data_IF_779239480627
#
_entry.id   IF_779239480627
#
_cell.length_a   1.000
_cell.length_b   1.000
_cell.length_c   1.000
_cell.angle_alpha   90.00
_cell.angle_beta   90.00
_cell.angle_gamma   90.00
#
_symmetry.space_group_name_H-M   'P 1'
#
loop_
_entity.id
_entity.type
_entity.pdbx_description
1 polymer ?
#
# COMPACT_ATOMS: atom_id res chain seq x y z
N UNK A 1 21.10 8.65 -13.92
CA UNK A 1 19.77 8.35 -13.00
C UNK A 1 20.11 6.69 -13.92
N UNK A 2 19.40 5.63 -13.34
CA UNK A 2 19.21 4.28 -14.30
C UNK A 2 18.37 4.08 -15.00
N UNK A 3 18.73 3.68 -16.45
CA UNK A 3 17.60 3.58 -17.49
C UNK A 3 16.94 2.32 -17.04
N UNK A 4 15.76 1.96 -17.37
CA UNK A 4 15.09 0.94 -18.02
C UNK A 4 15.80 0.05 -18.34
N UNK A 5 16.55 -0.30 -19.00
CA UNK A 5 17.96 -1.43 -19.84
C UNK A 5 18.66 -1.72 -18.60
N UNK A 6 18.89 -0.43 -18.12
CA UNK A 6 20.05 -0.69 -17.22
C UNK A 6 20.10 -1.66 -16.06
N UNK A 7 18.90 -1.17 -15.44
CA UNK A 7 17.64 -1.34 -14.32
C UNK A 7 17.48 -3.10 -14.15
N UNK A 8 16.98 -3.71 -15.77
CA UNK A 8 16.53 -4.75 -16.02
C UNK A 8 17.90 -5.79 -15.62
N UNK A 9 19.31 -5.24 -16.26
CA UNK A 9 20.32 -6.07 -16.18
C UNK A 9 20.54 -5.98 -14.96
N UNK A 10 20.63 -4.97 -13.83
CA UNK A 10 20.48 -5.07 -12.66
C UNK A 10 20.39 -6.18 -11.65
N UNK A 11 18.66 -6.01 -11.75
CA UNK A 11 17.90 -7.03 -11.42
C UNK A 11 18.56 -8.48 -11.67
N UNK A 12 18.28 -8.97 -12.72
CA UNK A 12 19.04 -9.80 -13.52
C UNK A 12 20.43 -10.43 -12.76
N UNK A 13 21.11 -9.68 -12.49
CA UNK A 13 22.74 -9.67 -11.39
C UNK A 13 22.14 -10.42 -9.89
N UNK A 14 21.07 -9.45 -9.27
CA UNK A 14 21.18 -9.56 -8.18
C UNK A 14 20.28 -10.77 -8.09
N UNK A 15 19.05 -11.45 -8.62
CA UNK A 15 18.67 -12.85 -9.25
C UNK A 15 19.64 -13.89 -8.71
N UNK A 16 21.06 -13.58 -10.01
CA UNK A 16 21.91 -14.26 -9.74
C UNK A 16 22.94 -14.73 -8.37
N UNK A 17 22.41 -13.72 -7.57
CA UNK A 17 23.43 -14.26 -6.10
C UNK A 17 23.09 -14.56 -5.26
N UNK A 18 21.45 -15.10 -5.37
CA UNK A 18 21.00 -15.55 -4.68
C UNK A 18 20.24 -15.35 -3.34
N UNK A 19 20.20 -15.49 -2.01
CA UNK A 19 19.52 -15.11 -0.81
C UNK A 19 20.89 -13.75 -0.62
N UNK A 20 20.21 -12.50 -0.23
CA UNK A 20 21.06 -11.46 0.30
C UNK A 20 20.43 -11.29 1.47
N UNK A 21 21.53 -11.14 2.45
CA UNK A 21 20.82 -10.78 4.01
C UNK A 21 20.08 -9.27 3.66
N UNK A 22 19.45 -8.86 4.56
CA UNK A 22 18.73 -7.18 4.89
C UNK A 22 19.51 -6.46 4.98
N UNK A 23 19.13 -5.34 4.71
CA UNK A 23 20.28 -4.28 4.76
C UNK A 23 19.45 -3.35 6.32
N UNK A 24 17.88 -3.82 6.45
CA UNK A 24 17.32 -3.36 7.61
C UNK A 24 16.57 -4.70 7.67
N UNK A 25 16.15 -4.66 9.18
CA UNK A 25 15.46 -5.31 10.19
C UNK A 25 14.03 -4.70 9.82
N UNK A 26 12.77 -5.71 9.27
CA UNK A 26 11.38 -5.42 9.91
C UNK A 26 11.17 -5.53 8.54
N UNK A 27 9.51 -4.72 8.09
CA UNK A 27 8.42 -4.93 7.10
C UNK A 27 9.38 -4.28 5.82
N UNK A 28 10.05 -3.50 6.16
CA UNK A 28 10.59 -2.43 5.26
C UNK A 28 11.65 -2.81 4.88
N UNK A 29 12.21 -3.99 5.44
CA UNK A 29 13.73 -4.27 4.88
C UNK A 29 13.66 -4.77 3.34
N UNK A 30 12.63 -5.51 2.81
CA UNK A 30 12.90 -6.12 1.32
C UNK A 30 12.73 -4.99 0.85
N UNK A 31 12.33 -3.61 0.97
CA UNK A 31 12.04 -2.39 -0.32
C UNK A 31 13.34 -1.95 -0.14
N UNK A 32 14.36 -1.53 1.56
CA UNK A 32 15.47 -1.09 1.29
C UNK A 32 16.68 -1.62 0.82
N UNK A 33 16.63 -2.79 1.02
CA UNK A 33 17.76 -3.79 0.76
C UNK A 33 17.33 -3.65 -0.86
N UNK A 34 16.78 -4.14 -1.56
CA UNK A 34 16.17 -4.00 -2.80
C UNK A 34 16.45 -2.30 -3.58
N UNK A 35 16.06 -1.47 -3.19
CA UNK A 35 16.88 0.14 -3.49
C UNK A 35 18.28 -0.11 -3.30
N UNK A 36 18.87 -0.12 -2.07
CA UNK A 36 20.34 0.22 -2.17
C UNK A 36 21.22 -1.12 -2.99
N UNK A 37 20.65 -2.11 -3.43
CA UNK A 37 21.23 -3.52 -4.51
C UNK A 37 20.74 -2.74 -5.88
N UNK A 38 20.10 -1.69 -5.78
CA UNK A 38 19.75 -1.17 -7.58
C UNK A 38 20.43 0.55 -7.28
N UNK A 39 21.32 0.84 -6.34
CA UNK A 39 21.76 2.23 -5.98
C UNK A 39 20.69 3.56 -6.23
N UNK A 40 19.46 3.32 -5.84
CA UNK A 40 18.26 4.53 -6.29
C UNK A 40 18.07 5.16 -4.73
N UNK A 41 17.79 6.19 -4.62
CA UNK A 41 17.20 6.75 -4.01
C UNK A 41 15.85 6.77 -3.69
N UNK A 42 14.89 6.65 -4.61
CA UNK A 42 14.10 7.26 -4.98
C UNK A 42 13.49 6.04 -5.61
N UNK A 43 11.62 5.67 -5.37
CA UNK A 43 11.15 4.43 -5.42
C UNK A 43 10.74 4.85 -7.02
N UNK A 44 11.14 5.92 -7.85
CA UNK A 44 10.51 5.98 -9.18
C UNK A 44 11.74 6.37 -10.25
N UNK A 45 11.20 5.33 -10.96
CA UNK A 45 12.77 4.87 -12.06
C UNK A 45 12.13 5.52 -13.41
N UNK A 46 13.41 6.08 -14.10
CA UNK A 46 13.14 6.37 -15.66
C UNK A 46 12.90 5.31 -16.32
N UNK A 47 11.61 5.03 -16.86
CA UNK A 47 10.77 4.00 -18.20
C UNK A 47 11.22 4.93 -19.63
N UNK A 48 10.72 3.54 -20.16
CA UNK A 48 11.13 4.15 -21.63
C UNK A 48 9.98 5.68 -22.14
N UNK A 49 10.63 5.89 -22.96
CA UNK A 49 9.48 7.66 -23.14
C UNK A 49 9.44 8.40 -22.30
N UNK A 50 10.53 8.88 -21.62
CA UNK A 50 10.06 9.28 -19.66
C UNK A 50 9.11 8.74 -19.26
N UNK A 51 8.32 7.66 -19.32
CA UNK A 51 7.43 7.29 -18.47
C UNK A 51 8.43 6.99 -16.73
N UNK A 52 7.60 7.36 -15.51
CA UNK A 52 8.33 6.98 -14.25
C UNK A 52 7.74 5.25 -14.30
N UNK A 53 8.52 4.79 -13.55
CA UNK A 53 8.07 3.40 -13.13
C UNK A 53 8.19 3.28 -11.74
N UNK A 54 7.53 3.02 -11.00
CA UNK A 54 7.07 3.09 -9.34
C UNK A 54 7.90 1.41 -9.28
N UNK A 55 9.03 1.58 -8.26
CA UNK A 55 9.39 0.04 -8.24
C UNK A 55 9.11 -0.02 -6.34
N UNK A 56 8.37 -1.99 -6.19
CA UNK A 56 7.77 -2.70 -5.16
C UNK A 56 8.15 -3.63 -5.07
N UNK A 57 8.63 -4.24 -4.29
CA UNK A 57 9.21 -5.49 -3.74
C UNK A 57 8.26 -6.20 -2.54
N UNK A 58 8.36 -7.21 -3.08
CA UNK A 58 7.30 -8.04 -1.86
C UNK A 58 7.77 -9.49 -1.75
N UNK A 59 7.67 -9.93 -0.28
CA UNK A 59 7.90 -11.50 -0.22
C UNK A 59 6.58 -12.08 -0.49
N UNK A 60 7.01 -13.77 -1.41
CA UNK A 60 5.90 -14.12 -2.26
C UNK A 60 5.02 -14.67 -1.29
N UNK A 61 5.86 -15.27 -0.01
CA UNK A 61 3.96 -15.32 0.44
C UNK A 61 4.06 -14.34 1.88
N UNK A 62 4.18 -13.24 1.45
CA UNK A 62 3.55 -12.12 2.61
C UNK A 62 2.38 -12.65 2.73
N UNK A 63 1.93 -12.44 3.94
CA UNK A 63 0.61 -11.92 4.49
C UNK A 63 -0.07 -10.65 4.72
N UNK A 64 1.22 -9.99 4.66
CA UNK A 64 0.84 -8.41 4.66
C UNK A 64 0.57 -7.62 3.41
N UNK A 65 -0.40 -6.82 3.63
CA UNK A 65 -0.87 -6.08 2.42
C UNK A 65 0.03 -4.99 1.77
N UNK A 66 0.17 -4.89 0.17
CA UNK A 66 0.35 -3.92 -0.06
C UNK A 66 -0.24 -2.16 -0.24
N UNK A 67 0.14 -1.35 0.21
CA UNK A 67 -0.15 -0.12 -0.28
C UNK A 67 0.25 0.23 -1.26
N UNK A 68 -1.43 0.33 -2.53
CA UNK A 68 -1.14 1.44 -3.68
C UNK A 68 -1.15 2.41 -3.37
N UNK A 69 -1.93 3.36 -2.87
CA UNK A 69 -1.52 4.83 -2.24
C UNK A 69 -2.14 5.18 -1.01
N UNK A 70 -1.92 6.26 -0.34
CA UNK A 70 -2.64 6.61 0.31
C UNK A 70 -2.80 8.30 0.24
N UNK A 71 -4.75 7.79 0.36
CA UNK A 71 -5.22 9.74 0.18
C UNK A 71 -6.19 9.78 1.45
N UNK A 72 -6.42 10.77 2.36
CA UNK A 72 -6.88 11.13 3.19
C UNK A 72 -8.57 11.30 2.37
N UNK A 73 -9.27 10.92 3.44
CA UNK A 73 -10.97 11.77 3.02
C UNK A 73 -10.98 13.12 3.28
N UNK A 74 -12.28 13.18 2.51
CA UNK A 74 -12.68 14.66 2.93
C UNK A 74 -13.89 14.51 4.13
N UNK A 75 -14.56 15.37 4.74
CA UNK A 75 -13.74 17.06 4.44
C UNK A 75 -12.06 16.90 5.26
N UNK A 76 -11.36 17.80 4.74
CA UNK A 76 -10.21 18.04 5.81
C UNK A 76 -10.50 17.82 7.21
N UNK A 77 -9.62 17.20 7.81
CA UNK A 77 -9.39 16.93 9.09
C UNK A 77 -10.21 15.70 9.48
N UNK A 78 -11.16 14.98 8.33
CA UNK A 78 -11.70 13.93 8.82
C UNK A 78 -10.90 12.80 9.71
N UNK A 79 -9.72 12.47 9.30
CA UNK A 79 -8.78 11.48 10.14
C UNK A 79 -8.86 11.92 11.54
N UNK A 80 -8.55 13.29 11.86
CA UNK A 80 -8.33 13.62 13.03
C UNK A 80 -9.68 13.10 14.05
N UNK A 81 -11.19 14.20 13.34
CA UNK A 81 -12.34 13.37 13.78
C UNK A 81 -12.45 12.16 14.25
N UNK A 82 -12.27 11.31 13.20
CA UNK A 82 -12.28 9.63 13.64
C UNK A 82 -11.62 9.05 14.23
N UNK A 83 -10.15 10.00 15.00
CA UNK A 83 -9.48 9.40 15.62
C UNK A 83 -9.89 9.95 17.49
N UNK A 84 -10.20 11.25 17.11
CA UNK A 84 -11.05 11.77 18.83
C UNK A 84 -12.35 11.25 18.46
N UNK A 85 -13.39 10.50 18.03
CA UNK A 85 -14.37 9.84 18.37
C UNK A 85 -14.41 8.27 18.66
N UNK A 86 -13.55 7.44 18.15
CA UNK A 86 -13.76 6.47 17.45
C UNK A 86 -12.18 5.80 17.98
N UNK A 87 -10.82 6.72 17.91
CA UNK A 87 -9.92 6.23 18.41
C UNK A 87 -9.25 5.54 20.09
N UNK A 88 -8.71 4.55 20.12
CA UNK A 88 -8.36 3.48 21.68
C UNK A 88 -7.11 4.25 22.39
N UNK A 89 -6.84 3.71 23.43
CA UNK A 89 -5.61 3.87 24.01
C UNK A 89 -4.88 3.05 23.04
N UNK A 90 -3.67 3.52 22.82
CA UNK A 90 -2.33 2.62 22.27
C UNK A 90 -2.27 1.46 23.22
N UNK A 91 -1.90 0.15 22.73
CA UNK A 91 -1.66 -0.86 23.59
C UNK A 91 -0.06 -0.87 24.06
N UNK A 92 0.84 0.00 23.66
CA UNK A 92 1.94 0.45 24.05
C UNK A 92 1.94 0.88 25.71
N UNK A 93 0.65 1.41 26.50
CA UNK A 93 0.61 2.00 27.46
C UNK A 93 0.74 3.33 28.08
N UNK A 94 1.33 4.18 26.43
CA UNK A 94 1.51 5.37 26.87
C UNK A 94 0.77 6.49 26.81
N UNK A 95 -0.84 6.38 27.05
CA UNK A 95 -1.91 6.97 26.79
C UNK A 95 -2.00 7.73 25.58
N UNK A 96 -1.33 7.52 24.55
CA UNK A 96 -1.71 7.76 23.69
C UNK A 96 -3.04 7.35 22.89
N UNK A 97 -3.85 7.99 21.84
CA UNK A 97 -4.85 7.54 21.12
C UNK A 97 -4.00 6.57 19.72
N UNK A 98 -5.02 5.90 18.95
CA UNK A 98 -4.82 5.53 17.86
C UNK A 98 -5.51 5.06 17.21
N UNK A 99 -6.00 4.77 15.94
CA UNK A 99 -7.10 3.80 15.37
C UNK A 99 -6.52 3.95 14.01
N UNK A 100 -5.98 1.84 14.24
CA UNK A 100 -5.45 1.55 13.23
C UNK A 100 -6.76 0.38 12.98
N UNK A 101 -7.20 0.42 11.79
CA UNK A 101 -8.14 -0.84 11.52
C UNK A 101 -8.76 -0.60 9.64
N UNK A 102 -8.65 -2.02 9.67
CA UNK A 102 -9.04 -2.28 8.01
C UNK A 102 -11.04 -2.31 7.63
N UNK A 103 -10.98 -1.60 6.55
CA UNK A 103 -12.77 -1.16 6.49
C UNK A 103 -12.40 -2.08 4.54
N UNK A 104 -13.64 -3.03 4.95
CA UNK A 104 -14.07 -3.30 3.85
C UNK A 104 -15.21 -2.76 3.06
N UNK A 105 -15.91 -3.08 1.35
CA UNK A 105 -17.30 -2.55 1.23
C UNK A 105 -18.23 -3.70 1.45
N UNK A 106 -17.95 -5.28 2.15
CA UNK A 106 -18.99 -6.16 2.24
C UNK A 106 -19.67 -6.37 3.18
N UNK A 107 -18.50 -5.84 4.20
CA UNK A 107 -19.28 -5.98 5.63
C UNK A 107 -18.56 -4.74 6.85
N UNK A 108 -19.14 -4.70 7.66
CA UNK A 108 -18.74 -3.79 9.11
C UNK A 108 -17.46 -4.32 9.40
N UNK A 109 -16.52 -3.65 9.75
CA UNK A 109 -15.59 -4.54 10.47
C UNK A 109 -15.76 -4.54 12.24
N UNK A 110 -15.11 -4.92 12.87
CA UNK A 110 -15.03 -4.90 14.36
C UNK A 110 -14.13 -3.95 15.05
N UNK A 111 -14.92 -3.01 15.75
CA UNK A 111 -13.89 -1.91 16.60
C UNK A 111 -14.15 -1.96 17.90
N UNK A 112 -13.65 -1.89 19.29
CA UNK A 112 -13.47 -2.19 20.18
C UNK A 112 -14.54 -3.57 20.70
N UNK A 113 -14.78 -4.04 20.12
CA UNK A 113 -15.62 -5.66 19.97
C UNK A 113 -17.14 -5.27 19.30
N UNK A 114 -17.37 -4.35 18.76
CA UNK A 114 -18.40 -4.15 18.28
C UNK A 114 -18.56 -3.48 16.89
N UNK A 115 -19.98 -3.61 15.91
CA UNK A 115 -19.46 -3.38 14.27
C UNK A 115 -19.17 -1.81 14.32
N UNK A 116 -18.03 -1.60 13.86
CA UNK A 116 -17.18 -0.16 13.53
C UNK A 116 -17.63 0.44 12.01
N UNK A 117 -16.90 0.45 11.25
CA UNK A 117 -17.03 0.93 9.93
C UNK A 117 -16.78 -0.21 8.80
N UNK A 118 -17.59 0.59 7.41
CA UNK A 118 -17.61 -0.39 5.91
C UNK A 118 -17.53 1.09 5.38
N UNK A 119 -17.04 0.42 3.56
CA UNK A 119 -17.17 1.17 2.63
C UNK A 119 -18.07 1.43 1.88
N UNK A 120 -19.31 2.48 1.87
CA UNK A 120 -20.34 2.37 0.99
C UNK A 120 -19.64 3.32 -0.55
N UNK A 121 -19.91 2.43 -1.34
CA UNK A 121 -19.39 2.87 -2.85
C UNK A 121 -20.75 3.36 -3.88
N UNK A 122 -20.76 4.52 -3.75
CA UNK A 122 -22.38 5.42 -4.39
C UNK A 122 -21.71 5.65 -6.51
N UNK A 123 -22.13 6.23 -6.83
CA UNK A 123 -22.24 6.92 -8.39
C UNK A 123 -20.78 7.48 -8.44
N UNK A 124 -20.47 8.53 -7.32
CA UNK A 124 -19.60 9.44 -7.59
C UNK A 124 -18.57 9.89 -6.29
N UNK A 125 -18.57 9.13 -5.30
CA UNK A 125 -18.36 8.89 -3.91
C UNK A 125 -17.75 7.45 -3.65
N UNK A 126 -16.91 7.13 -2.95
CA UNK A 126 -16.58 6.43 -2.02
C UNK A 126 -16.66 6.59 -0.56
N UNK A 127 -17.64 6.03 0.16
CA UNK A 127 -18.16 6.42 1.55
C UNK A 127 -17.30 5.53 2.60
N UNK A 128 -16.65 6.04 3.84
CA UNK A 128 -16.63 5.68 4.76
C UNK A 128 -17.94 5.59 6.01
N UNK A 129 -18.56 4.95 6.14
CA UNK A 129 -20.03 4.73 7.06
C UNK A 129 -19.72 4.00 8.14
N UNK A 130 -20.33 4.55 9.50
CA UNK A 130 -20.37 3.80 11.00
C UNK A 130 -21.98 2.36 10.53
N UNK A 131 -21.93 1.57 11.59
CA UNK A 131 -22.93 1.10 11.63
C UNK A 131 -24.20 1.50 11.07
N UNK A 132 -24.47 2.60 11.82
CA UNK A 132 -25.66 3.60 11.95
C UNK A 132 -25.77 4.12 10.75
N UNK A 133 -25.05 3.98 9.43
CA UNK A 133 -25.20 4.73 8.36
C UNK A 133 -24.69 6.67 7.88
N UNK A 134 -23.85 6.30 9.30
CA UNK A 134 -23.32 7.99 9.47
C UNK A 134 -22.35 7.53 8.68
N UNK A 135 -21.72 8.55 7.69
CA UNK A 135 -20.77 9.08 7.13
C UNK A 135 -19.83 10.17 7.72
N UNK A 136 -18.69 9.45 7.52
CA UNK A 136 -17.22 10.06 8.67
C UNK A 136 -16.53 10.09 7.77
N UNK A 137 -16.44 9.90 6.55
CA UNK A 137 -15.65 10.38 5.79
C UNK A 137 -15.73 9.97 4.06
N UNK A 138 -15.18 10.73 3.24
CA UNK A 138 -15.46 10.52 1.85
C UNK A 138 -14.09 10.59 0.79
N UNK A 139 -14.41 9.94 -0.26
CA UNK A 139 -13.42 10.38 -1.13
C UNK A 139 -14.15 10.73 -2.36
N UNK A 140 -14.26 11.59 -3.41
CA UNK A 140 -14.57 11.86 -4.70
C UNK A 140 -14.00 10.65 -5.42
N UNK A 141 -14.67 10.23 -6.37
CA UNK A 141 -13.91 9.02 -7.19
C UNK A 141 -12.82 10.04 -8.36
N UNK A 142 -13.11 10.97 -8.41
CA UNK A 142 -12.11 11.33 -9.19
C UNK A 142 -11.01 12.11 -8.93
N UNK A 143 -10.97 12.17 -7.49
CA UNK A 143 -10.24 12.39 -6.78
C UNK A 143 -8.80 11.22 -6.50
N UNK A 144 -9.80 10.02 -6.21
CA UNK A 144 -8.91 8.82 -6.49
C UNK A 144 -8.33 8.63 -8.00
N UNK A 145 -8.82 8.89 -8.56
CA UNK A 145 -8.82 8.44 -10.07
C UNK A 145 -7.24 9.20 -10.26
N UNK A 146 -7.30 10.77 -10.16
CA UNK A 146 -5.93 11.89 -10.21
C UNK A 146 -4.91 11.05 -9.37
N UNK A 147 -5.32 10.85 -7.86
CA UNK A 147 -4.58 10.21 -7.37
C UNK A 147 -3.40 9.03 -7.43
N UNK A 148 -4.47 7.91 -8.26
CA UNK A 148 -4.04 6.76 -8.85
C UNK A 148 -3.09 6.95 -10.25
N UNK A 149 -3.91 7.91 -11.45
CA UNK A 149 -3.03 8.01 -12.38
C UNK A 149 -1.67 8.37 -12.56
N UNK A 150 -1.40 9.54 -11.23
CA UNK A 150 0.09 10.07 -11.18
C UNK A 150 0.75 8.99 -10.42
N UNK A 151 0.41 8.00 -9.93
CA UNK A 151 1.14 7.50 -8.97
C UNK A 151 1.78 5.84 -9.73
N UNK A 152 0.60 5.48 -10.57
CA UNK A 152 1.28 4.02 -10.94
C UNK A 152 0.47 3.78 -12.02
N UNK A 153 1.29 4.48 -13.36
CA UNK A 153 0.86 4.84 -14.59
C UNK A 153 1.70 2.83 -14.88
N UNK A 154 3.23 3.09 -14.52
CA UNK A 154 4.02 1.82 -14.56
C UNK A 154 4.45 1.33 -13.34
N UNK A 155 4.14 -0.21 -13.01
CA UNK A 155 4.94 -0.32 -12.02
C UNK A 155 6.03 -1.86 -12.36
N UNK A 156 7.21 -1.55 -11.57
CA UNK A 156 8.48 -2.71 -11.52
C UNK A 156 7.67 -3.23 -10.39
N UNK A 157 7.00 -4.88 -10.49
CA UNK A 157 6.48 -5.64 -8.84
C UNK A 157 7.50 -6.35 -9.15
N UNK A 158 8.72 -6.80 -8.01
CA UNK A 158 9.87 -7.62 -7.75
C UNK A 158 9.59 -8.31 -6.76
N UNK A 159 9.35 -9.49 -6.86
CA UNK A 159 9.56 -10.42 -5.83
C UNK A 159 10.29 -11.36 -4.84
N UNK A 160 10.28 -11.81 -4.07
CA UNK A 160 11.60 -12.46 -3.28
C UNK A 160 11.51 -13.42 -2.34
N UNK A 161 11.81 -14.99 -2.81
CA UNK A 161 11.95 -15.54 -2.02
C UNK A 161 12.60 -15.43 -0.59
N UNK A 162 12.41 -15.66 0.73
CA UNK A 162 12.52 -15.15 1.81
C UNK A 162 13.14 -16.38 2.78
N UNK A 163 13.79 -16.42 3.72
CA UNK A 163 14.40 -17.47 5.00
C UNK A 163 14.89 -16.38 6.07
N UNK A 164 15.33 -17.03 7.28
CA UNK A 164 15.22 -16.23 8.49
C UNK A 164 14.34 -15.06 8.64
N UNK A 165 14.38 -14.41 9.93
CA UNK A 165 13.99 -13.33 10.69
C UNK A 165 14.67 -12.18 11.16
N UNK A 166 14.29 -11.05 10.77
CA UNK A 166 14.81 -10.02 12.19
C UNK A 166 15.48 -9.69 10.83
N UNK A 167 17.00 -9.27 11.88
CA UNK A 167 17.97 -8.94 11.72
C UNK A 167 18.47 -9.73 10.52
N UNK A 168 18.24 -11.17 10.43
CA UNK A 168 18.98 -12.02 9.76
C UNK A 168 18.09 -12.54 8.70
N UNK A 169 16.92 -11.47 8.19
CA UNK A 169 16.27 -11.69 7.46
C UNK A 169 17.24 -12.17 6.24
N UNK A 170 16.60 -12.73 5.00
CA UNK A 170 17.55 -12.62 3.85
C UNK A 170 16.48 -13.11 2.07
N UNK A 171 16.75 -12.16 1.92
CA UNK A 171 15.95 -11.80 0.66
C UNK A 171 16.35 -12.89 -1.18
N UNK A 172 15.70 -13.63 -1.51
CA UNK A 172 16.57 -13.98 -3.33
C UNK A 172 15.14 -13.58 -3.90
N UNK A 173 15.31 -12.00 -4.52
CA UNK A 173 14.59 -11.41 -5.40
C UNK A 173 14.53 -12.39 -7.00
N UNK A 174 14.04 -13.12 -7.08
CA UNK A 174 13.92 -14.38 -8.15
C UNK A 174 12.59 -14.17 -9.29
N UNK A 175 12.20 -13.36 -8.68
CA UNK A 175 10.91 -12.89 -10.02
C UNK A 175 10.43 -11.33 -10.32
N UNK A 176 10.32 -10.59 -11.49
CA UNK A 176 9.73 -9.57 -11.51
C UNK A 176 8.84 -9.71 -12.48
N UNK A 177 8.03 -8.56 -12.30
CA UNK A 177 6.55 -7.99 -13.33
C UNK A 177 6.52 -6.63 -13.96
N UNK A 178 6.46 -6.23 -14.96
CA UNK A 178 6.16 -5.07 -15.24
C UNK A 178 4.74 -5.05 -15.59
N UNK A 179 4.17 -3.94 -14.59
CA UNK A 179 2.70 -3.62 -14.61
C UNK A 179 2.03 -3.00 -15.02
N UNK A 180 1.18 -2.89 -15.93
CA UNK A 180 0.80 -1.27 -16.51
C UNK A 180 -1.06 -1.50 -17.44
N UNK A 181 -0.99 -0.45 -17.46
CA UNK A 181 -2.81 0.24 -18.15
C UNK A 181 -3.59 -0.36 -16.81
N UNK A 182 -3.11 0.63 -15.86
CA UNK A 182 -4.23 0.44 -14.33
C UNK A 182 -5.52 1.16 -14.81
N UNK A 183 -6.48 0.76 -14.45
CA UNK A 183 -7.75 1.21 -14.23
C UNK A 183 -8.50 1.30 -13.29
N UNK A 184 -9.31 2.55 -13.58
CA UNK A 184 -9.85 3.10 -11.90
C UNK A 184 -11.05 2.30 -11.83
N UNK A 185 -11.52 1.92 -13.27
CA UNK A 185 -13.05 0.79 -12.86
C UNK A 185 -12.73 -0.37 -12.06
N UNK A 186 -12.10 -1.34 -12.38
CA UNK A 186 -11.22 -2.37 -12.15
C UNK A 186 -10.71 -1.72 -10.71
N UNK A 187 -9.93 -0.83 -10.14
CA UNK A 187 -10.09 -0.86 -8.74
C UNK A 187 -11.58 -0.27 -7.83
N UNK A 188 -12.43 0.36 -8.24
CA UNK A 188 -13.81 0.45 -7.88
C UNK A 188 -14.41 -0.92 -8.07
N UNK A 189 -14.15 -1.92 -8.57
CA UNK A 189 -14.77 -2.80 -8.84
C UNK A 189 -14.37 -4.00 -7.48
N UNK A 190 -12.39 -4.07 -7.47
CA UNK A 190 -12.19 -4.76 -6.84
C UNK A 190 -12.08 -4.37 -5.32
N UNK A 191 -12.50 -3.24 -4.79
CA UNK A 191 -13.00 -2.32 -3.59
C UNK A 191 -14.33 -2.93 -3.25
N UNK A 192 -15.01 -3.03 -4.28
CA UNK A 192 -16.48 -3.33 -4.08
C UNK A 192 -16.38 -4.87 -3.76
N UNK A 193 -15.78 -5.58 -4.27
CA UNK A 193 -15.09 -7.23 -3.94
C UNK A 193 -14.68 -8.03 -2.65
N UNK A 194 -14.24 -6.27 -1.93
CA UNK A 194 -13.24 -6.58 -1.07
C UNK A 194 -12.32 -7.10 -1.10
N UNK A 195 -11.18 -7.29 -2.10
CA UNK A 195 -10.12 -7.41 -2.54
C UNK A 195 -9.13 -6.40 -2.17
N UNK A 196 -9.50 -5.17 -2.57
CA UNK A 196 -8.79 -3.98 -1.87
C UNK A 196 -9.50 -3.18 -0.54
N UNK A 197 -8.56 -3.12 0.12
CA UNK A 197 -9.35 -2.31 1.52
C UNK A 197 -9.01 -1.04 1.76
N UNK A 198 -9.49 -0.54 2.68
CA UNK A 198 -9.29 0.84 3.25
C UNK A 198 -8.56 0.42 4.57
N UNK A 199 -7.20 1.42 4.72
CA UNK A 199 -6.57 0.90 5.61
C UNK A 199 -6.57 2.33 6.58
N UNK A 200 -7.09 2.36 7.68
CA UNK A 200 -7.68 3.78 8.44
C UNK A 200 -6.08 3.74 9.76
N UNK A 201 -5.10 4.29 9.44
CA UNK A 201 -3.66 4.27 10.19
C UNK A 201 -3.25 5.58 10.41
N UNK A 202 -3.96 5.42 11.94
CA UNK A 202 -4.00 7.09 12.17
C UNK A 202 -3.06 6.88 14.08
N UNK A 203 -2.27 7.44 14.50
CA UNK A 203 -1.69 7.28 15.84
C UNK A 203 -1.55 8.65 16.22
N UNK A 204 -1.28 9.18 17.10
CA UNK A 204 -0.39 10.19 18.15
C UNK A 204 1.23 10.51 18.19
N UNK A 205 1.46 11.69 18.15
CA UNK A 205 2.74 12.07 18.60
C UNK A 205 3.07 12.03 19.81
N UNK A 206 3.96 12.27 20.60
CA UNK A 206 3.95 12.13 22.06
C UNK A 206 3.31 13.84 22.90
N UNK A 207 3.53 14.39 21.75
CA UNK A 207 3.00 16.14 22.22
C UNK A 207 1.12 15.85 21.64
N UNK A 208 0.60 14.98 21.17
CA UNK A 208 -0.74 14.32 21.32
C UNK A 208 -1.20 15.03 20.02
N UNK A 209 -0.37 15.51 19.27
CA UNK A 209 -1.36 15.78 17.86
C UNK A 209 -1.62 14.52 17.28
N UNK A 210 -2.36 14.13 16.45
CA UNK A 210 -2.87 13.32 15.04
C UNK A 210 -2.03 13.09 14.17
N UNK A 211 -0.71 11.83 14.24
CA UNK A 211 0.22 11.64 13.49
C UNK A 211 -0.66 10.66 12.60
N UNK A 212 -1.13 11.47 11.33
CA UNK A 212 -1.73 10.37 10.02
C UNK A 212 -0.57 9.90 9.18
N UNK A 213 -0.42 9.02 8.67
CA UNK A 213 -0.11 7.86 7.91
C UNK A 213 -0.59 8.01 6.38
N UNK A 214 -1.87 8.63 6.29
CA UNK A 214 -2.50 8.61 5.27
C UNK A 214 -3.74 7.44 5.81
N UNK A 215 -4.72 7.70 5.10
CA UNK A 215 -5.43 6.29 4.69
C UNK A 215 -5.06 5.95 3.36
N UNK A 216 -4.87 4.33 3.89
CA UNK A 216 -3.76 3.69 2.77
C UNK A 216 -5.01 2.70 1.98
N UNK A 217 -4.76 2.90 0.50
CA UNK A 217 -5.65 1.60 -0.54
C UNK A 217 -4.97 0.85 -0.73
N UNK A 218 -5.61 -0.68 0.02
CA UNK A 218 -4.10 -1.46 -0.07
C UNK A 218 -4.67 -2.87 -0.40
N UNK A 219 -4.14 -4.04 -1.32
CA UNK A 219 -3.81 -5.19 -1.77
C UNK A 219 -3.29 -6.36 -1.19
N UNK A 220 -3.56 -7.41 -0.96
CA UNK A 220 -2.65 -8.87 -1.11
C UNK A 220 -1.68 -8.67 -1.95
N UNK A 221 -0.52 -9.05 -1.44
CA UNK A 221 0.53 -9.46 -2.67
C UNK A 221 0.30 -9.79 -3.68
N UNK A 222 -0.12 -11.24 -3.69
CA UNK A 222 -1.31 -12.11 -4.55
C UNK A 222 -2.27 -11.69 -5.64
N UNK A 223 -2.63 -10.24 -4.95
CA UNK A 223 -4.24 -9.97 -5.58
C UNK A 223 -3.56 -8.70 -6.62
N UNK A 224 -2.30 -8.18 -6.56
CA UNK A 224 -1.83 -7.45 -6.87
C UNK A 224 -2.33 -6.93 -8.62
N UNK A 225 -1.88 -8.00 -9.16
CA UNK A 225 -2.00 -8.25 -10.40
C UNK A 225 -3.18 -7.43 -10.78
N UNK A 226 -4.44 -8.00 -10.65
CA UNK A 226 -5.56 -8.03 -10.92
C UNK A 226 -6.13 -6.04 -10.88
N UNK A 227 -5.39 -5.08 -10.26
CA UNK A 227 -5.24 -4.11 -10.59
C UNK A 227 -4.66 -3.04 -12.05
N UNK A 228 -3.93 -4.33 -12.64
CA UNK A 228 -3.68 -3.78 -13.71
C UNK A 228 -3.99 -4.65 -15.00
N UNK A 229 -4.03 -3.84 -15.90
CA UNK A 229 -4.90 -4.64 -17.21
C UNK A 229 -3.30 -5.11 -18.17
N UNK A 230 -2.23 -4.84 -17.86
CA UNK A 230 -0.91 -5.20 -18.88
C UNK A 230 -0.17 -5.91 -18.00
N UNK A 231 0.57 -7.46 -18.00
CA UNK A 231 1.46 -8.03 -17.28
C UNK A 231 2.58 -8.26 -18.04
N UNK A 232 3.61 -8.20 -17.97
CA UNK A 232 5.12 -8.49 -18.65
C UNK A 232 5.85 -9.22 -17.39
N UNK A 233 6.53 -10.42 -17.57
CA UNK A 233 7.60 -10.84 -17.30
C UNK A 233 8.58 -10.43 -17.53
N UNK A 234 9.70 -9.88 -16.74
CA UNK A 234 10.72 -9.37 -16.27
C UNK A 234 11.98 -10.52 -15.91
N UNK A 235 11.81 -11.30 -15.07
CA UNK A 235 12.49 -12.41 -14.58
C UNK A 235 11.70 -13.76 -13.86
#
# INVERSE_FOLDING_TARGET
MIGYNELIQRLKAIKKRGYIKTHRAGNTGIGKTLEDLLEIEENNIPGPNATMIELKSARKNAKSMLTLFTKSPLPPKANSALLERFGYESARGNKRKELHTTVNAMVFNTLKGKPGFKIDIQKDRINLITAEDEIVGYWDKETLRNSFERKLPKLLYVKAETRGKGSDEEFWFNEAWLLSGFNFDSFVRLLREGIILVDIRIGQYPDGRPHDHGTGFRVLPDKLDLCFSNRKRIM
#
